data_IF_599572533611
#
_entry.id   IF_599572533611
#
_cell.length_a   1.000
_cell.length_b   1.000
_cell.length_c   1.000
_cell.angle_alpha   90.00
_cell.angle_beta   90.00
_cell.angle_gamma   90.00
#
_symmetry.space_group_name_H-M   'P 1'
#
loop_
_entity.id
_entity.type
_entity.pdbx_description
1 polymer ?
#
# COMPACT_ATOMS: atom_id res chain seq x y z
N UNK A 1 8.19 -20.28 -0.91
CA UNK A 1 9.42 -20.21 -0.20
C UNK A 1 9.93 -18.97 0.37
N UNK A 2 10.99 -18.96 1.15
CA UNK A 2 11.44 -17.93 1.64
C UNK A 2 13.19 -17.84 1.42
N UNK A 3 13.56 -16.89 1.19
CA UNK A 3 14.85 -16.30 1.22
C UNK A 3 15.66 -15.08 1.53
N UNK A 4 16.78 -14.92 1.91
CA UNK A 4 16.91 -13.48 2.62
C UNK A 4 18.39 -13.33 1.89
N UNK A 5 17.84 -12.27 0.89
CA UNK A 5 19.33 -11.66 -0.03
C UNK A 5 19.46 -10.31 -0.13
N UNK A 6 20.11 -9.90 0.04
CA UNK A 6 21.21 -8.36 0.53
C UNK A 6 20.67 -8.06 1.41
N UNK A 7 20.18 -8.63 2.36
CA UNK A 7 18.92 -7.71 4.16
C UNK A 7 17.79 -7.89 3.42
N UNK A 8 17.28 -7.98 2.65
CA UNK A 8 15.64 -8.29 2.13
C UNK A 8 15.24 -9.32 2.65
N UNK A 9 14.04 -9.65 3.20
CA UNK A 9 13.43 -10.78 3.18
C UNK A 9 12.45 -10.81 1.88
N UNK A 10 12.85 -12.04 1.17
CA UNK A 10 11.78 -12.41 -0.39
C UNK A 10 11.48 -13.78 -0.13
N UNK A 11 10.02 -13.47 -0.42
CA UNK A 11 9.06 -14.38 -0.65
C UNK A 11 8.38 -14.83 -1.82
N UNK A 12 9.09 -15.98 -2.50
CA UNK A 12 8.45 -16.64 -3.67
C UNK A 12 7.05 -17.45 -3.55
N UNK A 13 6.48 -16.91 -4.34
CA UNK A 13 4.35 -17.80 -4.08
C UNK A 13 4.66 -19.09 -5.21
N UNK A 14 4.07 -19.94 -4.83
CA UNK A 14 3.64 -20.39 -5.73
C UNK A 14 3.48 -20.08 -7.86
N UNK A 15 2.28 -19.06 -7.33
CA UNK A 15 1.53 -18.28 -8.52
C UNK A 15 2.55 -18.07 -9.58
N UNK A 16 4.01 -17.55 -9.15
CA UNK A 16 4.94 -16.64 -9.79
C UNK A 16 5.49 -17.79 -10.44
N UNK A 17 5.77 -19.20 -10.13
CA UNK A 17 5.96 -20.03 -10.93
C UNK A 17 5.10 -20.55 -12.15
N UNK A 18 4.18 -20.61 -11.54
CA UNK A 18 3.14 -21.20 -12.86
C UNK A 18 3.15 -20.05 -13.53
N UNK A 19 3.26 -18.63 -13.37
CA UNK A 19 2.74 -17.70 -14.56
C UNK A 19 4.27 -17.43 -15.08
N UNK A 20 5.46 -17.97 -14.56
CA UNK A 20 6.78 -17.70 -15.29
C UNK A 20 6.52 -19.80 -16.43
N UNK A 21 6.03 -20.52 -16.17
CA UNK A 21 5.46 -21.53 -16.75
C UNK A 21 4.74 -21.59 -17.70
N UNK A 22 3.53 -20.72 -17.47
CA UNK A 22 2.36 -20.25 -18.38
C UNK A 22 2.90 -19.91 -19.94
N UNK A 23 3.68 -18.64 -19.17
CA UNK A 23 4.60 -17.65 -19.97
C UNK A 23 5.20 -18.39 -21.16
N UNK A 24 6.21 -19.04 -21.09
CA UNK A 24 6.81 -20.24 -21.33
C UNK A 24 6.50 -20.87 -22.72
N UNK A 25 4.86 -21.36 -22.18
CA UNK A 25 4.22 -22.29 -22.76
C UNK A 25 3.52 -21.50 -23.96
N UNK A 26 2.87 -20.57 -23.62
CA UNK A 26 2.30 -19.32 -24.69
C UNK A 26 3.27 -19.05 -25.70
N UNK A 27 4.85 -18.83 -25.72
CA UNK A 27 5.64 -18.26 -26.11
C UNK A 27 5.82 -19.43 -26.83
N UNK A 28 5.31 -20.49 -26.75
CA UNK A 28 5.37 -21.66 -28.16
C UNK A 28 6.69 -22.90 -27.75
N UNK A 29 7.43 -22.28 -26.56
CA UNK A 29 8.70 -23.99 -26.55
C UNK A 29 8.18 -24.43 -25.27
N UNK A 30 8.01 -26.22 -25.57
CA UNK A 30 7.52 -26.86 -24.95
C UNK A 30 9.02 -27.68 -24.07
N UNK A 31 9.97 -27.22 -24.60
CA UNK A 31 11.49 -27.92 -24.25
C UNK A 31 11.12 -27.56 -22.69
N UNK A 32 11.69 -28.45 -21.86
CA UNK A 32 11.83 -28.19 -20.20
C UNK A 32 12.81 -27.08 -20.31
N UNK A 33 13.94 -27.69 -20.42
CA UNK A 33 15.07 -26.32 -20.49
C UNK A 33 14.84 -24.90 -21.01
N UNK A 34 13.98 -24.80 -21.75
CA UNK A 34 13.25 -23.37 -21.83
C UNK A 34 12.73 -23.10 -21.20
N UNK A 35 11.59 -23.47 -20.59
CA UNK A 35 11.15 -23.27 -19.11
C UNK A 35 11.94 -22.87 -18.47
N UNK A 36 12.81 -23.69 -17.99
CA UNK A 36 13.27 -23.48 -16.71
C UNK A 36 14.07 -22.26 -16.99
N UNK A 37 14.63 -22.24 -18.08
CA UNK A 37 15.76 -20.64 -18.58
C UNK A 37 14.68 -19.25 -18.61
N UNK A 38 13.49 -19.84 -19.01
CA UNK A 38 12.28 -18.42 -19.11
C UNK A 38 12.00 -18.00 -17.52
N UNK A 39 11.98 -19.43 -16.87
CA UNK A 39 11.44 -18.68 -15.35
C UNK A 39 12.68 -17.99 -14.46
N UNK A 40 13.66 -18.80 -14.58
CA UNK A 40 14.95 -17.62 -14.30
C UNK A 40 14.71 -16.54 -14.70
N UNK A 41 15.03 -15.73 -16.34
CA UNK A 41 15.08 -14.90 -16.79
C UNK A 41 13.63 -14.03 -15.88
N UNK A 42 12.40 -14.80 -16.10
CA UNK A 42 11.60 -13.84 -14.98
C UNK A 42 12.03 -13.56 -13.90
N UNK A 43 11.96 -14.73 -13.14
CA UNK A 43 12.69 -14.59 -11.90
C UNK A 43 13.23 -13.40 -11.35
N UNK A 44 15.03 -13.46 -11.68
CA UNK A 44 15.94 -12.57 -11.86
C UNK A 44 15.34 -11.18 -12.40
N UNK A 45 14.18 -11.24 -13.59
CA UNK A 45 13.98 -9.28 -13.93
C UNK A 45 13.10 -8.73 -12.86
N UNK A 46 11.73 -10.08 -12.74
CA UNK A 46 11.19 -9.43 -11.72
C UNK A 46 11.79 -8.78 -10.11
N UNK A 47 12.58 -9.87 -9.84
CA UNK A 47 13.25 -9.16 -8.84
C UNK A 47 14.43 -8.05 -8.33
N UNK A 48 14.82 -8.19 -9.36
CA UNK A 48 16.10 -7.03 -10.19
C UNK A 48 15.07 -5.47 -10.06
N UNK A 49 13.79 -5.88 -10.79
CA UNK A 49 12.86 -5.00 -10.57
C UNK A 49 12.35 -4.20 -9.22
N UNK A 50 12.06 -5.64 -8.53
CA UNK A 50 11.48 -4.96 -7.16
C UNK A 50 12.54 -4.77 -6.47
N UNK A 51 13.66 -5.53 -6.47
CA UNK A 51 15.26 -5.11 -5.71
C UNK A 51 15.29 -3.49 -6.14
N UNK A 52 15.10 -3.02 -7.20
CA UNK A 52 15.46 -1.44 -7.22
C UNK A 52 14.33 -0.65 -6.02
N UNK A 53 13.12 -0.67 -5.87
CA UNK A 53 12.46 -0.09 -5.00
C UNK A 53 12.82 -0.28 -3.61
N UNK A 54 13.22 -1.84 -3.04
CA UNK A 54 13.70 -1.79 -1.93
C UNK A 54 15.03 -1.02 -1.39
N UNK A 55 15.63 -0.63 -2.85
CA UNK A 55 17.00 -0.14 -2.37
C UNK A 55 16.69 1.15 -2.37
N UNK A 56 15.68 1.98 -2.59
CA UNK A 56 15.01 3.14 -2.64
C UNK A 56 14.53 3.61 -0.99
N UNK A 57 13.64 2.36 -0.87
CA UNK A 57 13.31 2.06 0.46
C UNK A 57 14.29 2.26 1.68
N UNK A 58 15.02 1.61 1.18
CA UNK A 58 16.68 1.66 2.31
C UNK A 58 17.43 2.65 2.27
N UNK A 59 17.46 3.49 0.52
CA UNK A 59 18.28 4.53 1.45
C UNK A 59 17.37 5.63 1.99
N UNK A 60 16.18 5.70 2.37
CA UNK A 60 15.46 6.75 2.91
C UNK A 60 15.17 5.91 4.71
N UNK A 61 16.17 5.17 4.76
CA UNK A 61 16.25 4.50 5.78
C UNK A 61 14.84 3.87 6.06
N UNK A 62 14.25 3.14 5.35
CA UNK A 62 12.68 2.33 5.67
C UNK A 62 13.25 0.49 5.19
N UNK A 63 12.66 0.23 5.98
CA UNK A 63 12.96 -1.75 5.51
C UNK A 63 11.98 -1.86 5.11
N UNK A 64 12.23 -2.83 3.86
CA UNK A 64 11.36 -3.73 3.05
C UNK A 64 11.42 -4.79 2.99
N UNK A 65 10.28 -5.51 2.72
CA UNK A 65 10.09 -6.96 2.06
C UNK A 65 9.34 -7.43 0.30
N UNK A 66 10.34 -8.14 -0.16
CA UNK A 66 9.88 -8.25 -1.59
C UNK A 66 9.02 -9.77 -1.14
N UNK A 67 7.73 -9.67 -2.13
CA UNK A 67 6.88 -10.75 -2.53
C UNK A 67 6.58 -10.96 -4.23
N UNK A 68 7.09 -11.91 -4.44
CA UNK A 68 6.93 -12.35 -6.02
C UNK A 68 5.93 -13.55 -5.92
N UNK A 69 4.22 -13.03 -6.40
CA UNK A 69 3.30 -13.63 -6.82
C UNK A 69 3.22 -13.68 -8.28
N UNK A 70 1.69 -14.36 -8.61
CA UNK A 70 0.98 -14.66 -9.78
C UNK A 70 0.99 -13.10 -11.05
N UNK A 71 0.82 -12.03 -10.44
CA UNK A 71 0.89 -11.18 -11.29
C UNK A 71 2.68 -10.26 -11.76
N UNK A 72 3.47 -10.92 -10.72
CA UNK A 72 4.87 -10.62 -10.72
C UNK A 72 5.64 -10.28 -9.64
N UNK A 73 5.83 -8.84 -8.93
CA UNK A 73 6.43 -8.69 -7.24
C UNK A 73 6.14 -7.51 -6.81
N UNK A 74 6.05 -7.67 -5.66
CA UNK A 74 5.73 -6.27 -5.14
C UNK A 74 6.47 -6.23 -3.75
N UNK A 75 6.79 -4.99 -3.83
CA UNK A 75 7.63 -4.19 -2.73
C UNK A 75 7.30 -3.93 -1.22
N UNK A 76 6.94 -3.88 -0.39
CA UNK A 76 5.99 -3.58 0.48
C UNK A 76 6.91 -3.00 1.63
N UNK A 77 7.09 -1.55 2.28
CA UNK A 77 7.44 -0.89 3.34
C UNK A 77 7.31 -1.84 4.62
N UNK A 78 8.08 -2.12 5.90
CA UNK A 78 7.94 -2.87 6.99
C UNK A 78 7.40 -1.74 8.16
N UNK A 79 7.55 -0.74 7.61
CA UNK A 79 6.81 0.43 8.22
C UNK A 79 5.99 1.70 7.81
N UNK A 80 4.73 2.35 7.60
CA UNK A 80 4.50 3.68 7.02
C UNK A 80 5.10 4.56 7.73
N UNK A 81 5.94 4.39 7.23
CA UNK A 81 6.79 6.40 7.75
C UNK A 81 5.86 7.35 6.51
N UNK A 82 5.55 8.64 7.26
CA UNK A 82 5.00 9.40 6.39
C UNK A 82 6.33 10.30 4.87
N UNK A 83 6.25 9.56 4.18
CA UNK A 83 6.70 9.92 3.10
C UNK A 83 6.89 10.73 2.07
N UNK A 84 7.73 11.78 1.65
CA UNK A 84 7.02 12.90 0.49
C UNK A 84 6.49 12.40 -0.13
N UNK A 85 5.85 13.33 -0.95
CA UNK A 85 5.25 12.71 -2.34
C UNK A 85 7.12 12.23 -3.45
N UNK A 86 7.36 13.24 -3.40
CA UNK A 86 9.27 13.33 -4.32
C UNK A 86 9.74 11.78 -3.60
N UNK A 87 9.82 11.39 -2.58
CA UNK A 87 9.83 10.46 -2.10
C UNK A 87 9.61 8.87 -2.47
N UNK A 88 8.29 9.14 -2.64
CA UNK A 88 7.13 7.82 -3.18
C UNK A 88 7.68 7.98 -4.58
N UNK A 89 7.67 8.92 -5.32
CA UNK A 89 7.65 9.18 -7.37
C UNK A 89 9.47 8.29 -7.36
N UNK A 90 10.27 8.83 -6.39
CA UNK A 90 11.59 8.02 -6.49
C UNK A 90 11.55 6.51 -6.70
N UNK A 91 10.88 6.26 -5.19
CA UNK A 91 10.52 4.82 -5.25
C UNK A 91 9.89 4.21 -6.06
N UNK A 92 9.00 5.03 -6.60
CA UNK A 92 7.97 4.31 -7.85
C UNK A 92 8.80 4.40 -8.99
N UNK A 93 9.90 4.85 -9.51
CA UNK A 93 10.62 4.82 -10.59
C UNK A 93 11.96 4.11 -10.31
N UNK A 94 12.04 3.69 -8.99
CA UNK A 94 13.23 3.09 -8.66
C UNK A 94 13.37 1.19 -9.83
N UNK A 95 12.39 0.94 -9.36
CA UNK A 95 12.17 -0.72 -10.22
C UNK A 95 11.88 -0.12 -11.61
N UNK A 96 11.53 0.27 -12.30
CA UNK A 96 12.09 0.54 -13.94
C UNK A 96 13.30 1.11 -14.06
N UNK A 97 13.77 1.59 -13.28
CA UNK A 97 15.04 2.38 -13.48
C UNK A 97 16.12 1.11 -13.59
N UNK A 98 16.05 0.13 -12.04
CA UNK A 98 16.38 -1.30 -12.03
C UNK A 98 16.59 -2.17 -13.33
N UNK A 99 15.07 -1.79 -13.69
CA UNK A 99 14.95 -2.97 -15.13
C UNK A 99 15.80 -2.51 -16.43
N UNK A 100 15.45 -1.20 -16.45
CA UNK A 100 15.72 -0.59 -17.82
C UNK A 100 17.63 -1.07 -17.41
N UNK A 101 17.87 -0.53 -16.68
CA UNK A 101 19.32 -0.78 -16.09
C UNK A 101 20.20 -2.22 -16.70
N UNK A 102 18.83 -3.36 -15.90
CA UNK A 102 19.64 -4.72 -16.82
C UNK A 102 18.94 -4.98 -18.08
N UNK A 103 18.24 -4.38 -18.65
CA UNK A 103 18.26 -4.06 -20.33
C UNK A 103 19.13 -3.62 -21.05
N UNK A 104 19.76 -2.42 -20.21
CA UNK A 104 21.18 -1.79 -20.42
C UNK A 104 22.37 -2.59 -20.61
N UNK A 105 22.69 -3.24 -19.77
CA UNK A 105 23.57 -4.40 -19.25
C UNK A 105 23.23 -5.73 -20.59
N UNK A 106 22.17 -6.07 -20.19
CA UNK A 106 22.16 -7.40 -21.69
C UNK A 106 22.60 -6.41 -22.79
N UNK A 107 22.16 -5.45 -23.46
CA UNK A 107 22.20 -4.89 -24.58
C UNK A 107 23.65 -5.36 -25.09
N UNK A 108 24.50 -4.81 -23.78
CA UNK A 108 25.60 -4.27 -24.12
C UNK A 108 26.39 -5.72 -23.95
N UNK A 109 26.41 -6.74 -23.15
CA UNK A 109 26.75 -7.81 -23.10
C UNK A 109 26.18 -8.48 -25.04
N UNK A 110 25.46 -8.58 -25.17
CA UNK A 110 24.70 -8.80 -26.88
C UNK A 110 25.77 -8.32 -27.56
N UNK A 111 26.25 -6.70 -27.61
CA UNK A 111 26.90 -6.17 -28.59
C UNK A 111 28.36 -6.06 -28.32
N UNK A 112 28.86 -6.48 -27.24
CA UNK A 112 30.25 -6.41 -27.24
C UNK A 112 31.13 -7.50 -26.73
N UNK A 113 30.46 -8.49 -26.32
CA UNK A 113 30.82 -10.07 -25.90
C UNK A 113 30.61 -10.71 -27.18
N UNK A 114 31.16 -11.49 -27.67
CA UNK A 114 31.50 -12.40 -28.81
C UNK A 114 30.73 -13.51 -28.49
N UNK A 115 29.32 -13.82 -28.07
CA UNK A 115 29.03 -14.78 -27.37
C UNK A 115 28.48 -15.64 -28.80
N UNK A 116 29.32 -17.04 -29.10
CA UNK A 116 29.15 -18.24 -30.07
C UNK A 116 28.05 -18.99 -29.82
N UNK A 117 27.80 -19.11 -28.70
CA UNK A 117 26.49 -19.87 -28.42
C UNK A 117 24.76 -19.94 -28.55
N UNK A 118 24.35 -20.42 -29.66
CA UNK A 118 23.21 -19.39 -29.64
C UNK A 118 22.41 -19.75 -28.44
N UNK A 119 21.81 -20.83 -27.44
CA UNK A 119 21.04 -20.47 -26.73
C UNK A 119 21.54 -19.21 -25.93
N UNK A 120 22.67 -18.95 -25.37
CA UNK A 120 23.31 -17.51 -24.89
C UNK A 120 23.04 -16.35 -25.14
N UNK A 121 23.29 -16.37 -26.77
CA UNK A 121 22.54 -15.34 -27.49
C UNK A 121 20.73 -15.34 -27.43
N UNK A 122 20.59 -16.24 -27.69
CA UNK A 122 18.97 -16.23 -27.17
C UNK A 122 18.67 -15.57 -25.53
N UNK A 123 19.05 -16.57 -24.66
CA UNK A 123 19.63 -16.22 -23.07
C UNK A 123 19.43 -14.26 -22.89
N UNK A 124 20.33 -13.65 -23.47
CA UNK A 124 20.93 -12.15 -23.49
C UNK A 124 19.50 -11.97 -24.07
N UNK A 125 19.17 -12.07 -25.44
CA UNK A 125 18.11 -11.24 -26.50
C UNK A 125 17.08 -11.59 -25.25
N UNK A 126 16.49 -12.49 -24.66
CA UNK A 126 15.61 -12.42 -23.55
C UNK A 126 15.77 -11.40 -22.37
N UNK A 127 16.21 -11.90 -21.87
CA UNK A 127 17.33 -10.72 -20.82
C UNK A 127 16.99 -8.90 -20.83
N UNK A 128 17.43 -8.77 -22.25
CA UNK A 128 16.60 -7.51 -22.99
C UNK A 128 15.83 -7.15 -22.92
N UNK A 129 14.27 -8.20 -23.99
CA UNK A 129 13.27 -7.82 -24.32
C UNK A 129 12.41 -7.63 -23.02
N UNK A 130 12.84 -8.74 -21.94
CA UNK A 130 11.48 -8.89 -20.91
C UNK A 130 11.95 -7.93 -20.38
N UNK A 131 13.31 -7.14 -19.53
CA UNK A 131 13.46 -6.30 -18.99
C UNK A 131 12.65 -5.07 -19.53
N UNK A 132 13.16 -4.74 -20.67
CA UNK A 132 12.82 -3.26 -21.57
C UNK A 132 11.09 -3.23 -21.67
N UNK A 133 10.47 -4.41 -21.54
CA UNK A 133 8.73 -4.54 -21.71
C UNK A 133 8.50 -4.18 -20.64
N UNK A 134 8.96 -5.18 -19.59
CA UNK A 134 8.48 -4.87 -18.00
C UNK A 134 8.63 -3.83 -17.61
N UNK A 135 9.55 -2.82 -17.64
CA UNK A 135 10.08 -1.51 -17.29
C UNK A 135 9.21 -0.22 -17.54
N UNK A 136 8.62 -0.84 -19.69
CA UNK A 136 8.12 0.47 -20.18
C UNK A 136 6.34 0.17 -19.62
N UNK A 137 6.16 -1.34 -20.01
CA UNK A 137 4.98 -1.58 -19.20
C UNK A 137 4.75 -0.58 -17.98
N UNK A 138 5.67 -1.24 -16.96
CA UNK A 138 5.16 -0.55 -15.33
C UNK A 138 5.43 0.86 -15.17
N UNK A 139 5.99 1.91 -16.36
CA UNK A 139 5.84 3.25 -16.24
C UNK A 139 4.45 3.28 -17.20
N UNK A 140 3.83 2.61 -17.07
CA UNK A 140 2.21 3.06 -18.00
C UNK A 140 1.51 3.86 -16.63
N UNK A 141 0.73 4.96 -16.89
CA UNK A 141 0.15 5.54 -15.70
C UNK A 141 -1.21 4.62 -15.44
N UNK A 142 -1.11 3.93 -14.97
CA UNK A 142 -2.15 2.68 -14.63
C UNK A 142 -1.79 2.23 -13.39
N UNK A 143 -2.87 2.47 -12.22
CA UNK A 143 -2.92 1.18 -10.90
C UNK A 143 -2.99 0.46 -11.31
N UNK A 144 -2.30 -0.77 -10.59
CA UNK A 144 -1.49 -0.59 -9.58
C UNK A 144 0.25 -0.82 -10.15
N UNK A 145 0.36 -0.33 -11.43
CA UNK A 145 1.94 0.34 -11.78
C UNK A 145 2.66 1.20 -11.14
N UNK A 146 3.75 1.03 -11.58
CA UNK A 146 4.84 2.33 -10.96
C UNK A 146 4.19 3.60 -11.23
N UNK A 147 3.95 3.42 -13.17
CA UNK A 147 3.29 4.56 -13.58
C UNK A 147 2.28 5.57 -12.94
N UNK A 148 1.38 4.32 -12.41
CA UNK A 148 0.17 4.73 -12.24
C UNK A 148 0.65 5.51 -10.72
N UNK A 149 1.08 5.07 -9.61
CA UNK A 149 1.37 5.28 -8.14
C UNK A 149 2.81 6.96 -8.62
N UNK A 150 3.45 6.82 -9.44
CA UNK A 150 4.42 7.68 -10.07
C UNK A 150 3.22 9.03 -10.26
N UNK A 151 2.13 8.69 -11.21
CA UNK A 151 1.19 9.79 -11.31
C UNK A 151 0.44 10.34 -9.89
N UNK A 152 -0.01 9.23 -9.52
CA UNK A 152 -0.39 9.49 -7.77
C UNK A 152 -0.06 10.29 -6.79
N UNK A 153 1.42 10.54 -6.66
CA UNK A 153 2.15 10.87 -5.86
C UNK A 153 2.48 12.40 -6.16
N UNK A 154 2.39 12.11 -7.62
CA UNK A 154 2.82 13.63 -8.48
C UNK A 154 1.68 14.70 -8.45
N UNK A 155 0.89 14.19 -8.20
CA UNK A 155 -0.78 14.98 -8.91
C UNK A 155 -0.81 14.92 -6.86
N UNK A 156 -1.01 14.18 -6.05
CA UNK A 156 -1.34 14.36 -4.54
C UNK A 156 -2.78 13.51 -4.23
N UNK A 157 -3.30 13.87 -2.93
CA UNK A 157 -3.92 12.86 -3.18
C UNK A 157 -5.30 14.20 -3.35
N UNK A 158 -5.54 14.93 -3.27
CA UNK A 158 -6.32 16.03 -3.76
C UNK A 158 -6.90 15.92 -5.04
N UNK A 159 -6.00 15.13 -6.25
CA UNK A 159 -5.87 14.69 -7.50
C UNK A 159 -5.55 13.45 -7.44
N UNK A 160 -6.17 12.72 -6.67
CA UNK A 160 -6.56 11.08 -6.77
C UNK A 160 -7.40 10.79 -7.60
N UNK A 161 -8.66 11.48 -7.53
CA UNK A 161 -9.33 10.97 -8.55
C UNK A 161 -9.25 11.06 -10.12
N UNK A 162 -7.93 12.21 -10.10
CA UNK A 162 -7.77 12.60 -12.07
C UNK A 162 -6.47 11.61 -12.18
N UNK A 163 -5.76 10.49 -11.02
CA UNK A 163 -5.47 9.36 -11.07
C UNK A 163 -5.71 8.31 -11.26
N UNK A 164 -7.10 8.35 -11.06
CA UNK A 164 -7.87 7.20 -11.15
C UNK A 164 -8.55 6.96 -12.65
N UNK A 165 -8.97 8.56 -13.19
CA UNK A 165 -9.37 8.78 -14.60
C UNK A 165 -8.68 8.37 -15.16
N UNK A 166 -7.02 8.77 -15.12
CA UNK A 166 -5.93 8.23 -16.18
C UNK A 166 -6.00 6.70 -16.17
N UNK A 167 -6.22 6.36 -15.22
CA UNK A 167 -5.65 4.99 -14.68
C UNK A 167 -6.90 4.01 -15.73
N UNK A 168 -8.24 4.52 -15.07
CA UNK A 168 -8.84 3.88 -16.11
C UNK A 168 -9.02 4.08 -17.68
N UNK A 169 -8.82 4.82 -18.05
CA UNK A 169 -9.16 5.42 -19.31
C UNK A 169 -7.60 4.81 -20.25
N UNK A 170 -6.40 4.72 -19.55
CA UNK A 170 -5.24 4.65 -20.25
C UNK A 170 -4.82 2.89 -20.11
N UNK A 171 -5.49 2.27 -19.14
CA UNK A 171 -6.05 0.94 -18.57
C UNK A 171 -6.84 0.08 -19.46
N UNK A 172 -8.19 1.12 -19.98
CA UNK A 172 -9.15 0.65 -21.47
C UNK A 172 -8.53 0.84 -22.34
N UNK A 173 -7.72 1.86 -22.61
CA UNK A 173 -6.74 1.76 -24.35
C UNK A 173 -6.04 0.73 -24.15
N UNK A 174 -5.21 -0.03 -23.73
CA UNK A 174 -4.17 -0.68 -23.08
C UNK A 174 -5.08 -2.01 -23.55
N UNK A 175 -6.01 -2.34 -22.58
CA UNK A 175 -6.41 -3.66 -22.72
C UNK A 175 -7.26 -3.81 -24.29
N UNK A 176 -7.79 -2.36 -24.58
CA UNK A 176 -8.29 -2.46 -26.08
C UNK A 176 -7.41 -2.94 -26.84
N UNK A 177 -5.98 -2.42 -26.99
CA UNK A 177 -5.49 -2.41 -28.02
C UNK A 177 -4.89 -4.07 -28.08
N UNK A 178 -4.58 -4.80 -26.60
CA UNK A 178 -3.81 -5.77 -25.85
C UNK A 178 -5.18 -6.79 -27.29
N UNK A 179 -6.26 -6.75 -26.99
CA UNK A 179 -7.43 -7.49 -27.31
C UNK A 179 -7.04 -7.61 -28.95
N UNK A 180 -7.35 -6.44 -29.76
CA UNK A 180 -7.05 -6.90 -30.95
C UNK A 180 -5.42 -7.21 -31.22
N UNK A 181 -4.49 -7.22 -30.59
CA UNK A 181 -3.31 -8.42 -31.32
C UNK A 181 -3.46 -9.61 -30.59
N UNK A 182 -4.32 -9.80 -30.02
CA UNK A 182 -4.81 -11.33 -29.46
C UNK A 182 -3.84 -11.25 -28.35
N UNK A 183 -3.24 -10.58 -27.43
CA UNK A 183 -2.76 -10.60 -26.36
C UNK A 183 -4.00 -10.83 -25.09
N UNK A 184 -4.13 -11.82 -24.37
CA UNK A 184 -4.87 -11.89 -23.34
C UNK A 184 -4.54 -12.07 -22.59
N UNK A 185 -3.53 -11.92 -22.05
CA UNK A 185 -2.41 -11.47 -20.60
C UNK A 185 -2.73 -10.17 -20.35
N UNK A 186 -2.54 -9.32 -21.51
CA UNK A 186 -2.13 -7.80 -21.55
C UNK A 186 -4.39 -7.18 -21.02
N UNK A 187 -4.79 -8.34 -21.61
CA UNK A 187 -6.39 -7.92 -21.45
C UNK A 187 -6.75 -8.01 -20.36
N UNK A 188 -6.14 -9.07 -20.01
CA UNK A 188 -6.18 -9.22 -18.28
C UNK A 188 -5.95 -8.48 -16.79
N UNK A 189 -4.48 -8.12 -17.18
CA UNK A 189 -3.67 -7.02 -16.72
C UNK A 189 -4.51 -5.65 -16.89
N UNK A 190 -4.43 -4.85 -17.75
CA UNK A 190 -4.99 -3.68 -18.08
C UNK A 190 -6.70 -3.82 -17.83
N UNK A 191 -7.21 -4.88 -17.91
CA UNK A 191 -8.80 -4.38 -17.88
C UNK A 191 -8.79 -4.82 -16.36
N UNK A 192 -8.64 -5.65 -15.78
CA UNK A 192 -8.64 -5.78 -14.67
C UNK A 192 -8.49 -4.82 -13.40
N UNK A 193 -7.20 -3.63 -14.13
CA UNK A 193 -6.49 -2.35 -13.62
C UNK A 193 -7.49 -1.42 -14.27
N UNK A 194 -8.17 -0.84 -15.18
CA UNK A 194 -8.80 -0.26 -14.81
C UNK A 194 -10.53 -0.41 -14.38
N UNK A 195 -11.26 -1.45 -14.46
CA UNK A 195 -12.13 -2.14 -13.28
C UNK A 195 -11.84 -1.76 -12.10
N UNK A 196 -10.91 -1.87 -11.33
CA UNK A 196 -10.33 -1.80 -10.20
C UNK A 196 -10.49 -0.06 -10.12
N UNK A 197 -9.53 0.60 -11.06
CA UNK A 197 -9.48 2.37 -10.98
C UNK A 197 -10.91 2.59 -11.32
N UNK A 198 -11.78 2.15 -11.88
CA UNK A 198 -13.13 2.50 -11.59
C UNK A 198 -14.70 2.37 -10.64
N UNK A 199 -14.31 1.26 -10.42
CA UNK A 199 -14.72 0.60 -8.76
C UNK A 199 -14.24 1.84 -7.94
N UNK A 200 -13.13 2.38 -7.41
CA UNK A 200 -12.32 3.07 -6.73
C UNK A 200 -12.88 4.78 -6.85
N UNK A 201 -13.29 5.05 -8.24
CA UNK A 201 -13.41 6.18 -8.55
C UNK A 201 -14.82 6.45 -8.43
N UNK A 202 -15.87 5.48 -8.54
CA UNK A 202 -16.84 5.40 -7.40
C UNK A 202 -17.61 5.41 -6.12
N UNK A 203 -16.44 5.19 -5.26
CA UNK A 203 -16.12 5.35 -3.99
C UNK A 203 -16.03 6.14 -3.84
N UNK A 204 -14.86 7.20 -4.29
CA UNK A 204 -14.59 7.78 -4.04
C UNK A 204 -15.09 9.46 -4.37
N UNK A 205 -15.86 9.11 -4.80
CA UNK A 205 -16.65 9.81 -5.48
C UNK A 205 -18.26 10.04 -4.86
N UNK A 206 -18.67 9.14 -4.10
CA UNK A 206 -19.65 8.76 -3.10
C UNK A 206 -19.29 9.32 -1.48
N UNK A 207 -17.95 8.90 -1.51
CA UNK A 207 -17.50 9.76 -0.42
C UNK A 207 -17.80 11.26 0.32
N UNK A 208 -16.84 11.64 -1.10
CA UNK A 208 -16.88 13.58 -1.59
C UNK A 208 -18.12 13.59 -1.30
N UNK A 209 -19.32 13.43 -1.94
CA UNK A 209 -20.70 13.56 -1.22
C UNK A 209 -21.09 13.96 -0.17
N UNK A 210 -21.31 12.74 0.15
CA UNK A 210 -21.53 12.16 1.94
C UNK A 210 -21.18 13.11 2.81
N UNK A 211 -19.57 13.33 2.61
CA UNK A 211 -18.39 14.18 3.41
C UNK A 211 -19.35 15.95 3.29
N UNK A 212 -19.86 16.22 1.85
CA UNK A 212 -19.81 17.41 2.12
C UNK A 212 -21.41 17.68 2.69
N UNK A 213 -22.33 16.72 2.46
CA UNK A 213 -23.61 16.71 3.01
C UNK A 213 -23.51 16.58 4.50
N UNK A 214 -22.02 16.02 5.39
CA UNK A 214 -22.45 16.25 6.66
C UNK A 214 -21.77 18.01 7.31
N UNK A 215 -20.81 18.23 6.69
CA UNK A 215 -20.08 19.43 6.37
C UNK A 215 -20.90 20.92 6.20
N UNK A 216 -21.96 20.62 5.35
CA UNK A 216 -23.41 21.37 5.46
C UNK A 216 -24.43 21.66 6.49
N UNK A 217 -24.45 20.21 7.21
CA UNK A 217 -25.30 19.65 8.25
C UNK A 217 -24.71 20.38 9.62
N UNK A 218 -22.95 20.20 9.88
CA UNK A 218 -22.56 20.72 10.95
C UNK A 218 -22.27 22.33 11.17
N UNK A 219 -22.99 23.24 9.78
CA UNK A 219 -22.62 24.82 9.97
C UNK A 219 -23.94 25.12 10.66
N UNK A 220 -24.58 24.54 11.44
CA UNK A 220 -25.93 25.19 12.11
C UNK A 220 -24.85 24.76 13.79
N UNK A 221 -24.34 25.94 14.45
CA UNK A 221 -24.46 26.22 15.96
C UNK A 221 -23.21 26.79 16.24
N UNK A 222 -22.75 27.77 15.79
CA UNK A 222 -21.93 28.86 16.64
C UNK A 222 -21.51 29.88 15.41
N UNK A 223 -21.10 31.11 15.79
CA UNK A 223 -20.73 32.31 15.06
C UNK A 223 -19.75 32.17 14.43
N UNK A 224 -20.24 32.21 12.40
CA UNK A 224 -19.13 31.99 11.84
C UNK A 224 -17.64 32.54 11.57
N UNK A 225 -16.87 32.36 10.96
CA UNK A 225 -15.16 32.75 11.02
C UNK A 225 -15.73 33.90 10.33
N UNK A 226 -14.98 34.97 10.11
CA UNK A 226 -15.06 35.78 9.61
C UNK A 226 -13.87 35.25 7.69
N UNK A 227 -14.82 35.59 6.82
CA UNK A 227 -14.59 35.11 5.26
C UNK A 227 -12.88 34.97 5.14
N UNK A 228 -12.56 35.82 5.73
CA UNK A 228 -10.59 36.13 5.40
C UNK A 228 -10.09 34.76 6.26
N UNK A 229 -10.52 35.28 7.15
CA UNK A 229 -10.12 33.96 8.45
C UNK A 229 -10.28 31.92 7.79
N UNK A 230 -11.92 32.34 7.32
CA UNK A 230 -12.13 30.96 7.44
C UNK A 230 -11.25 30.30 5.93
N UNK A 231 -10.67 31.56 5.15
CA UNK A 231 -10.42 30.93 3.65
C UNK A 231 -9.03 30.76 3.89
N UNK A 232 -8.68 31.74 4.58
CA UNK A 232 -6.64 31.83 4.94
C UNK A 232 -6.63 30.27 5.31
N UNK A 233 -7.27 29.59 6.10
CA UNK A 233 -7.60 28.40 6.84
C UNK A 233 -7.90 27.14 6.11
N UNK A 234 -8.97 27.79 5.20
CA UNK A 234 -8.56 26.65 4.70
C UNK A 234 -7.65 26.23 3.47
N UNK A 235 -6.89 27.64 3.13
CA UNK A 235 -5.85 27.40 1.78
C UNK A 235 -4.43 26.85 2.85
N UNK A 236 -4.43 27.02 4.30
CA UNK A 236 -3.50 26.63 5.12
C UNK A 236 -3.48 24.78 5.07
N UNK A 237 -5.09 24.81 5.68
CA UNK A 237 -4.91 23.58 5.36
C UNK A 237 -5.04 22.47 3.98
N UNK A 238 -5.25 23.38 3.14
CA UNK A 238 -5.49 23.10 1.74
C UNK A 238 -3.30 22.42 1.75
N UNK A 239 -2.53 23.64 1.82
CA UNK A 239 -1.03 23.74 1.72
C UNK A 239 -0.59 22.44 2.58
N UNK A 240 -0.97 22.06 3.68
CA UNK A 240 -0.92 20.46 4.43
C UNK A 240 -1.28 19.29 3.24
N UNK A 241 -2.38 19.41 3.26
CA UNK A 241 -2.75 18.16 2.17
C UNK A 241 -2.22 17.99 1.06
N UNK A 242 -1.47 19.22 0.70
CA UNK A 242 -0.96 19.25 -0.88
C UNK A 242 0.67 18.82 -0.49
N UNK A 243 1.17 18.70 0.36
CA UNK A 243 2.59 18.25 0.85
C UNK A 243 3.76 19.20 1.08
N UNK A 244 2.61 20.57 1.25
CA UNK A 244 3.60 21.97 1.30
C UNK A 244 3.41 22.52 2.64
N UNK A 245 3.83 21.59 3.82
CA UNK A 245 4.49 22.18 5.08
C UNK A 245 4.63 24.05 5.02
N UNK A 246 5.56 23.76 4.28
CA UNK A 246 6.44 25.41 4.29
C UNK A 246 4.98 26.50 3.95
N UNK A 247 4.57 26.34 2.95
CA UNK A 247 2.97 27.47 2.75
C UNK A 247 2.38 27.29 3.57
N UNK A 248 1.60 26.04 4.07
CA UNK A 248 0.78 25.64 5.36
C UNK A 248 1.61 26.41 6.32
N UNK A 249 2.52 26.91 6.85
CA UNK A 249 3.18 27.58 8.24
C UNK A 249 3.08 28.99 8.17
N UNK A 250 3.43 29.17 6.30
CA UNK A 250 3.50 30.93 5.98
C UNK A 250 1.82 31.55 6.49
N UNK A 251 1.08 30.68 5.75
CA UNK A 251 -0.42 31.01 5.87
C UNK A 251 -1.06 31.15 7.32
N UNK A 252 -0.62 29.74 8.03
CA UNK A 252 -0.83 30.20 9.47
C UNK A 252 -0.41 30.55 10.65
N UNK A 253 0.53 31.52 10.03
CA UNK A 253 1.39 32.39 11.01
C UNK A 253 1.01 33.81 10.09
N UNK A 254 0.89 33.97 9.12
CA UNK A 254 0.00 35.33 8.39
C UNK A 254 -1.57 35.30 9.26
N UNK A 255 -1.89 34.65 9.35
CA UNK A 255 -3.38 34.64 10.45
C UNK A 255 -2.86 34.81 11.98
N UNK A 256 -1.80 34.68 12.05
CA UNK A 256 -1.61 35.14 13.19
C UNK A 256 -0.93 36.56 13.78
N UNK A 257 -0.28 36.93 13.02
CA UNK A 257 0.05 38.00 12.43
C UNK A 257 -0.66 39.07 12.30
N UNK A 258 -1.96 38.56 11.34
CA UNK A 258 -2.77 39.76 11.02
C UNK A 258 -2.70 39.94 8.94
N UNK A 259 -1.28 39.36 9.05
CA UNK A 259 -1.30 39.17 7.24
C UNK A 259 -2.42 38.91 6.50
N UNK A 260 -3.12 37.86 6.63
CA UNK A 260 -4.13 36.97 6.16
C UNK A 260 -5.44 37.60 6.11
N UNK A 261 -5.64 38.44 6.75
CA UNK A 261 -7.08 39.23 7.26
C UNK A 261 -7.07 40.82 7.54
N UNK A 262 -6.21 41.36 6.34
CA UNK A 262 -6.03 42.53 6.64
C UNK A 262 -5.81 43.04 7.67
N UNK A 263 -4.78 42.99 8.39
CA UNK A 263 -4.00 43.35 9.69
C UNK A 263 -5.32 43.35 11.15
N UNK A 264 -5.92 42.29 10.86
CA UNK A 264 -7.13 42.52 11.67
C UNK A 264 -6.37 41.31 12.90
N UNK A 265 -7.18 41.65 14.20
CA UNK A 265 -7.18 40.95 15.41
C UNK A 265 -7.65 39.13 14.80
N UNK A 266 -6.54 38.46 14.85
CA UNK A 266 -7.35 36.29 14.90
C UNK A 266 -8.49 36.53 15.75
N UNK A 267 -9.15 35.82 15.37
CA UNK A 267 -10.83 35.61 16.24
C UNK A 267 -10.27 34.51 17.31
N UNK A 268 -10.48 34.75 18.23
CA UNK A 268 -9.90 33.51 19.08
C UNK A 268 -9.93 32.23 19.30
N UNK A 269 -11.33 31.82 18.20
CA UNK A 269 -11.88 30.31 18.20
C UNK A 269 -11.09 29.97 16.76
N UNK A 270 -10.42 30.68 15.79
CA UNK A 270 -9.31 30.33 14.67
C UNK A 270 -8.08 29.97 15.44
N UNK A 271 -7.64 30.62 16.52
CA UNK A 271 -6.14 30.18 17.08
C UNK A 271 -6.02 28.68 17.27
N UNK A 272 -7.07 28.03 17.94
CA UNK A 272 -6.86 26.42 18.37
C UNK A 272 -7.01 25.65 16.76
N UNK A 273 -7.34 26.23 15.84
CA UNK A 273 -6.99 25.58 14.40
C UNK A 273 -5.92 26.11 13.96
N UNK A 274 -5.36 27.48 13.80
CA UNK A 274 -4.31 27.06 13.40
C UNK A 274 -2.82 26.66 13.98
N UNK A 275 -3.41 26.46 15.55
CA UNK A 275 -2.07 26.14 16.13
C UNK A 275 -1.92 24.72 15.88
N UNK A 276 -3.04 23.60 15.72
CA UNK A 276 -3.54 22.78 14.46
C UNK A 276 -2.74 22.14 13.34
N UNK A 277 -2.45 23.39 12.79
CA UNK A 277 -2.17 23.00 11.37
C UNK A 277 -0.62 23.54 11.67
N UNK A 278 -0.21 24.05 12.41
CA UNK A 278 1.29 24.44 12.46
C UNK A 278 1.85 23.34 13.06
N UNK A 279 1.28 22.56 14.20
CA UNK A 279 1.70 21.15 14.48
C UNK A 279 1.95 20.38 13.56
N UNK A 280 1.07 19.92 13.02
CA UNK A 280 1.06 19.36 12.28
C UNK A 280 2.60 19.61 10.42
N UNK A 281 1.92 20.65 10.61
CA UNK A 281 3.20 21.21 9.26
C UNK A 281 4.23 21.24 9.73
N UNK A 282 4.82 21.58 10.52
CA UNK A 282 6.09 21.27 11.22
C UNK A 282 6.37 20.02 11.83
N UNK A 283 5.60 19.15 12.00
CA UNK A 283 6.20 17.71 12.20
C UNK A 283 6.18 17.19 10.47
N UNK A 284 5.69 17.40 9.67
CA UNK A 284 5.76 16.83 8.13
C UNK A 284 7.16 17.42 7.98
N UNK A 285 7.87 18.26 8.35
CA UNK A 285 9.18 19.10 8.15
C UNK A 285 10.25 18.14 9.07
N UNK A 286 10.13 17.89 9.96
CA UNK A 286 10.96 17.02 10.94
C UNK A 286 10.61 18.15 12.22
N UNK A 287 10.64 18.97 12.23
CA UNK A 287 10.72 19.94 13.07
C UNK A 287 9.89 20.16 14.52
N UNK A 288 10.72 18.52 15.26
CA UNK A 288 9.53 18.56 16.42
C UNK A 288 10.06 19.48 17.67
N UNK A 289 10.65 20.51 17.31
CA UNK A 289 10.39 21.59 18.31
C UNK A 289 9.08 22.30 18.52
N UNK A 290 9.38 22.52 17.45
CA UNK A 290 8.29 23.58 16.66
C UNK A 290 6.46 23.22 17.35
N UNK A 291 6.63 21.73 16.46
CA UNK A 291 5.67 21.41 16.71
C UNK A 291 5.25 21.05 17.89
N UNK A 292 6.09 20.53 18.80
CA UNK A 292 5.78 20.69 20.08
C UNK A 292 5.42 21.75 20.82
N UNK A 293 6.04 22.84 20.77
CA UNK A 293 5.70 24.81 20.96
C UNK A 293 4.14 24.83 20.67
N UNK A 294 3.55 24.51 19.29
CA UNK A 294 2.71 24.28 18.64
C UNK A 294 1.30 23.32 19.76
N UNK A 295 1.68 22.46 19.51
CA UNK A 295 0.81 21.82 20.82
C UNK A 295 0.72 21.81 22.17
N UNK A 296 1.75 22.64 22.49
CA UNK A 296 2.15 22.88 24.48
C UNK A 296 1.21 24.37 24.10
N UNK A 297 0.83 25.10 23.19
CA UNK A 297 0.07 26.49 23.21
C UNK A 297 -1.43 25.74 22.98
N UNK A 298 -1.79 25.07 22.29
CA UNK A 298 -2.86 24.53 21.77
C UNK A 298 -3.50 24.00 23.11
N UNK A 299 -2.70 23.10 23.82
CA UNK A 299 -3.08 22.29 25.47
C UNK A 299 -3.58 23.11 26.41
N UNK A 300 -3.26 24.55 26.11
CA UNK A 300 -3.13 25.46 27.36
C UNK A 300 -4.69 26.20 26.71
N UNK A 301 -4.95 26.54 25.57
CA UNK A 301 -6.19 26.71 25.41
C UNK A 301 -7.45 26.57 24.60
N UNK A 302 -7.34 24.99 24.13
CA UNK A 302 -8.10 24.38 23.74
C UNK A 302 -8.25 22.38 24.40
N UNK A 303 -8.92 21.70 24.32
CA UNK A 303 -8.33 20.29 23.68
C UNK A 303 -7.71 20.06 22.91
N UNK A 304 -6.27 20.02 22.78
CA UNK A 304 -5.50 19.40 21.56
C UNK A 304 -6.10 18.14 20.70
N UNK A 305 -5.71 18.42 19.84
CA UNK A 305 -6.24 17.22 18.75
C UNK A 305 -5.66 15.91 19.71
N UNK A 306 -5.89 14.70 20.01
CA UNK A 306 -5.77 13.34 20.13
C UNK A 306 -4.40 13.13 19.79
N UNK A 307 -4.72 13.01 18.12
CA UNK A 307 -3.66 12.12 16.90
C UNK A 307 -2.68 13.46 17.15
N UNK A 308 -2.50 14.56 16.83
CA UNK A 308 -1.49 15.63 16.65
C UNK A 308 -0.63 15.39 17.96
N UNK A 309 -1.17 15.25 19.17
CA UNK A 309 -0.29 15.16 20.56
C UNK A 309 0.22 13.81 20.65
N UNK A 310 0.01 12.94 20.09
CA UNK A 310 0.53 11.64 19.89
C UNK A 310 1.76 11.00 19.35
N UNK A 311 1.51 11.93 17.90
CA UNK A 311 1.93 12.34 17.27
C UNK A 311 3.45 13.08 17.53
N UNK A 312 3.34 14.15 17.92
CA UNK A 312 4.43 15.08 18.45
C UNK A 312 5.14 13.88 19.66
N UNK A 313 4.38 13.32 20.58
CA UNK A 313 5.25 12.53 21.51
C UNK A 313 5.92 11.56 20.66
N UNK A 314 4.90 10.58 19.52
CA UNK A 314 5.96 9.79 18.88
C UNK A 314 7.20 10.40 18.30
N UNK A 315 7.29 11.37 17.51
CA UNK A 315 8.41 12.17 17.45
C UNK A 315 9.71 12.91 18.47
N UNK A 316 8.89 12.49 19.60
CA UNK A 316 10.29 13.06 20.48
C UNK A 316 10.50 11.30 21.14
N UNK A 317 9.82 10.51 20.75
CA UNK A 317 10.24 8.92 20.90
C UNK A 317 9.40 9.09 22.01
N UNK A 318 8.61 9.80 22.56
CA UNK A 318 7.59 8.94 23.72
C UNK A 318 6.20 8.07 23.46
N UNK A 319 6.60 6.88 23.10
CA UNK A 319 5.82 6.02 22.52
C UNK A 319 4.44 5.49 23.64
N UNK A 320 4.72 5.59 24.77
CA UNK A 320 3.95 5.64 26.41
C UNK A 320 3.51 6.92 26.49
N UNK A 321 3.43 8.13 26.03
CA UNK A 321 2.65 9.04 25.89
C UNK A 321 1.72 8.88 24.88
N UNK A 322 2.48 8.79 23.83
CA UNK A 322 1.66 8.32 22.72
C UNK A 322 0.67 7.61 22.62
N UNK A 323 0.93 6.07 23.04
CA UNK A 323 -0.31 4.99 23.05
C UNK A 323 -1.27 5.85 24.60
N UNK A 324 -0.55 6.05 25.66
CA UNK A 324 -2.26 6.40 26.47
C UNK A 324 -3.10 7.62 25.80
N UNK A 325 -2.80 8.58 24.71
CA UNK A 325 -2.87 9.34 24.56
C UNK A 325 -4.19 8.86 23.37
N UNK A 326 -3.41 7.81 22.48
CA UNK A 326 -4.73 7.46 21.19
C UNK A 326 -5.41 6.16 21.84
N UNK A 327 -5.23 5.46 23.05
CA UNK A 327 -6.09 4.89 23.73
C UNK A 327 -7.62 5.89 24.18
N UNK A 328 -6.90 6.53 25.18
CA UNK A 328 -8.14 7.13 25.76
C UNK A 328 -8.47 7.97 24.40
N UNK A 329 -8.17 8.68 23.09
CA UNK A 329 -8.74 8.81 21.83
C UNK A 329 -9.90 7.96 21.31
N UNK A 330 -9.18 6.62 21.45
CA UNK A 330 -10.02 5.20 20.67
C UNK A 330 -10.98 5.31 22.02
N UNK A 331 -11.39 5.23 23.16
CA UNK A 331 -12.58 5.42 24.45
C UNK A 331 -13.13 5.91 24.12
N UNK A 332 -12.76 7.28 24.21
CA UNK A 332 -13.74 8.49 23.36
C UNK A 332 -14.62 8.33 22.06
N UNK A 333 -14.30 7.39 21.29
CA UNK A 333 -14.95 7.34 20.33
C UNK A 333 -13.93 7.83 18.99
N UNK A 334 -13.22 8.22 19.01
CA UNK A 334 -12.42 8.70 17.63
C UNK A 334 -11.81 7.42 16.97
N UNK A 335 -13.10 7.30 15.73
CA UNK A 335 -12.47 6.16 14.82
C UNK A 335 -10.90 6.66 13.50
N UNK A 336 -10.71 7.99 13.36
CA UNK A 336 -9.95 8.57 12.88
C UNK A 336 -8.74 7.58 12.57
N UNK A 337 -7.81 7.41 11.16
CA UNK A 337 -7.03 7.19 10.93
C UNK A 337 -5.64 7.36 11.59
N UNK A 338 -5.40 8.93 11.87
CA UNK A 338 -4.65 9.43 12.34
C UNK A 338 -4.56 8.97 13.74
N UNK A 339 -5.49 8.28 14.60
CA UNK A 339 -5.54 7.33 15.44
C UNK A 339 -5.58 6.14 16.17
N UNK A 340 -5.94 5.50 15.48
CA UNK A 340 -6.21 3.95 15.18
C UNK A 340 -5.23 3.69 14.66
N UNK A 341 -4.35 4.07 13.32
CA UNK A 341 -3.24 3.50 12.64
C UNK A 341 -2.05 3.35 13.36
N UNK A 342 -1.27 4.69 13.61
CA UNK A 342 -0.35 4.80 14.93
C UNK A 342 -0.54 3.67 16.05
N UNK A 343 -1.62 3.80 16.44
CA UNK A 343 -1.95 2.81 17.77
C UNK A 343 -1.81 1.73 18.02
N UNK A 344 -2.41 0.85 16.47
CA UNK A 344 -1.87 -0.71 16.00
C UNK A 344 -0.54 -0.60 15.90
N UNK A 345 0.43 0.34 15.21
CA UNK A 345 1.64 -0.06 15.11
C UNK A 345 2.42 0.29 16.19
N UNK A 346 2.16 0.95 17.33
CA UNK A 346 2.58 0.52 18.51
C UNK A 346 2.50 -0.36 19.47
N UNK A 347 1.35 -1.03 19.35
CA UNK A 347 0.80 -2.44 19.82
C UNK A 347 1.92 -3.70 19.65
N UNK A 348 1.71 -3.64 17.90
CA UNK A 348 2.54 -4.40 16.96
C UNK A 348 4.38 -4.56 17.72
N UNK A 349 4.84 -2.82 17.64
CA UNK A 349 5.96 -2.78 17.99
C UNK A 349 6.63 -3.27 19.64
N UNK A 350 5.58 -3.17 20.66
CA UNK A 350 5.54 -3.70 22.00
C UNK A 350 5.03 -5.18 22.18
N UNK A 351 4.71 -6.14 20.75
CA UNK A 351 4.63 -7.19 20.87
C UNK A 351 2.94 -7.80 21.03
N UNK A 352 2.47 -7.15 21.49
CA UNK A 352 0.64 -6.93 21.89
C UNK A 352 0.18 -7.05 20.17
N UNK A 353 0.59 -8.07 19.36
CA UNK A 353 -0.46 -8.60 18.61
C UNK A 353 -1.98 -8.71 18.25
N UNK A 354 -2.40 -9.48 19.66
CA UNK A 354 -3.99 -9.83 19.93
C UNK A 354 -4.28 -8.42 19.67
N UNK A 355 -3.85 -7.46 20.43
CA UNK A 355 -4.65 -5.92 20.62
C UNK A 355 -4.96 -5.12 19.42
N UNK A 356 -3.58 -5.28 18.93
CA UNK A 356 -3.16 -4.62 17.06
C UNK A 356 -4.64 -5.19 16.72
N UNK A 357 -4.60 -6.51 16.34
CA UNK A 357 -5.85 -7.26 15.53
C UNK A 357 -7.47 -7.15 16.14
N UNK A 358 -7.37 -6.96 17.09
CA UNK A 358 -9.03 -6.73 17.81
C UNK A 358 -9.19 -5.30 17.43
N UNK A 359 -8.25 -4.42 17.78
CA UNK A 359 -8.33 -3.00 17.24
C UNK A 359 -8.35 -2.82 15.35
N UNK A 360 -7.60 -3.82 14.88
CA UNK A 360 -7.87 -3.78 13.23
C UNK A 360 -9.41 -3.91 13.19
N UNK A 361 -9.82 -5.76 13.64
CA UNK A 361 -11.28 -5.36 13.42
C UNK A 361 -12.19 -4.66 13.71
N UNK A 362 -12.30 -4.04 14.64
CA UNK A 362 -12.92 -3.20 15.13
C UNK A 362 -12.95 -1.95 14.46
N UNK A 363 -11.71 -1.39 13.61
CA UNK A 363 -12.26 -0.24 12.69
C UNK A 363 -11.48 -1.05 11.35
N UNK A 364 -12.71 -2.04 10.90
CA UNK A 364 -12.61 -2.91 9.78
C UNK A 364 -13.32 -1.37 8.38
N UNK A 365 -14.37 -1.32 8.53
CA UNK A 365 -14.96 -0.13 7.28
C UNK A 365 -13.83 0.96 7.65
N UNK A 366 -13.45 1.39 8.18
CA UNK A 366 -12.20 2.51 8.19
C UNK A 366 -11.00 2.42 7.27
N UNK A 367 -10.49 0.79 7.19
CA UNK A 367 -9.09 0.58 6.27
C UNK A 367 -9.72 0.04 5.09
N UNK A 368 -8.87 0.55 4.34
CA UNK A 368 -8.39 -0.17 3.03
C UNK A 368 -8.85 -1.85 2.62
N UNK A 369 -8.76 -2.53 2.15
CA UNK A 369 -9.08 -4.23 2.18
C UNK A 369 -7.38 -4.39 2.11
N UNK A 370 -6.59 -3.54 1.31
CA UNK A 370 -5.06 -3.45 1.11
C UNK A 370 -4.37 -3.39 2.42
N UNK A 371 -4.63 -2.22 3.05
CA UNK A 371 -4.28 -1.92 4.02
C UNK A 371 -4.63 -3.05 5.77
N UNK A 372 -5.83 -3.80 5.10
CA UNK A 372 -5.98 -5.04 6.34
C UNK A 372 -5.75 -5.82 5.47
N UNK A 373 -4.69 -6.68 4.21
CA UNK A 373 -3.87 -7.35 4.12
C UNK A 373 -2.70 -7.50 4.77
N UNK A 374 -2.18 -6.10 4.53
CA UNK A 374 -0.98 -5.77 5.08
C UNK A 374 -1.20 -5.64 6.83
N UNK A 375 -1.65 -5.40 7.50
CA UNK A 375 -1.93 -5.70 8.55
C UNK A 375 -2.30 -7.15 9.16
N UNK A 376 -2.77 -7.65 8.68
CA UNK A 376 -2.90 -9.20 8.98
C UNK A 376 -1.70 -10.08 8.57
N UNK A 377 -0.59 -9.72 7.53
CA UNK A 377 0.70 -10.28 7.74
C UNK A 377 1.45 -9.43 8.56
N UNK A 378 1.67 -8.94 9.22
CA UNK A 378 2.16 -8.37 10.27
C UNK A 378 1.60 -8.59 11.45
N UNK A 379 0.31 -8.92 12.10
CA UNK A 379 0.14 -10.17 12.85
C UNK A 379 0.75 -11.46 13.00
N UNK A 380 0.26 -11.39 11.68
CA UNK A 380 0.90 -13.25 11.46
C UNK A 380 2.63 -13.58 11.51
N UNK A 381 3.31 -12.65 11.64
CA UNK A 381 4.29 -12.32 12.00
C UNK A 381 5.05 -12.41 13.25
N UNK A 382 3.53 -11.85 14.29
CA UNK A 382 3.47 -12.01 15.75
C UNK A 382 3.07 -13.15 16.10
N UNK A 383 2.59 -14.22 15.54
CA UNK A 383 2.49 -15.56 15.74
C UNK A 383 1.01 -15.64 16.33
N UNK A 384 0.02 -14.54 15.92
CA UNK A 384 -1.09 -14.27 16.64
C UNK A 384 -2.33 -14.84 15.32
N UNK A 385 -2.41 -16.61 14.93
CA UNK A 385 -2.59 -16.77 13.88
C UNK A 385 -4.13 -16.72 13.87
N UNK A 386 -5.01 -16.99 15.06
CA UNK A 386 -6.00 -17.23 15.12
C UNK A 386 -6.42 -15.66 14.95
N UNK A 387 -6.36 -14.48 14.99
CA UNK A 387 -6.23 -12.93 14.83
C UNK A 387 -6.16 -13.16 13.15
N UNK A 388 -5.25 -13.65 12.51
CA UNK A 388 -4.88 -13.04 11.41
C UNK A 388 -5.86 -13.84 11.03
N UNK A 389 -6.80 -14.65 10.93
CA UNK A 389 -7.64 -15.41 9.92
C UNK A 389 -9.14 -14.85 10.37
N UNK A 390 -9.19 -14.33 11.60
CA UNK A 390 -10.40 -13.29 11.55
C UNK A 390 -10.32 -12.32 10.55
N UNK A 391 -8.85 -11.55 10.48
CA UNK A 391 -8.75 -10.02 9.47
C UNK A 391 -8.96 -10.89 7.82
N UNK A 392 -8.23 -11.98 7.70
CA UNK A 392 -8.32 -12.37 6.32
C UNK A 392 -9.88 -12.89 6.17
N UNK A 393 -10.59 -13.24 7.00
CA UNK A 393 -12.18 -13.78 6.66
C UNK A 393 -12.76 -12.39 6.60
N UNK A 394 -12.59 -11.17 7.22
CA UNK A 394 -13.05 -10.23 7.44
C UNK A 394 -12.97 -9.63 5.82
N UNK A 395 -12.01 -9.62 5.30
CA UNK A 395 -11.64 -8.98 3.97
C UNK A 395 -12.14 -9.70 2.98
N UNK A 396 -12.03 -11.33 2.80
CA UNK A 396 -12.73 -11.86 2.20
C UNK A 396 -14.45 -12.31 2.14
N UNK A 397 -15.20 -11.21 3.16
CA UNK A 397 -16.41 -10.81 3.31
C UNK A 397 -16.77 -9.68 2.20
N UNK A 398 -15.70 -8.80 2.47
CA UNK A 398 -16.27 -7.76 1.19
C UNK A 398 -15.33 -7.64 -0.23
N UNK A 399 -14.17 -8.09 -0.18
CA UNK A 399 -13.79 -8.88 -1.93
C UNK A 399 -14.13 -10.32 -2.24
N UNK A 400 -14.45 -10.33 -1.90
CA UNK A 400 -15.05 -12.48 -1.87
C UNK A 400 -13.97 -13.14 -2.88
N UNK A 401 -12.70 -12.53 -2.81
CA UNK A 401 -11.43 -12.69 -3.19
C UNK A 401 -10.75 -14.41 -2.65
N UNK A 402 -11.21 -15.55 -3.75
CA UNK A 402 -10.62 -17.30 -2.82
C UNK A 402 -8.95 -16.73 -2.18
N UNK A 403 -8.20 -15.76 -2.77
CA UNK A 403 -6.72 -16.05 -1.61
C UNK A 403 -6.72 -15.69 -0.70
N UNK A 404 -7.89 -14.80 0.01
CA UNK A 404 -7.86 -14.11 1.10
C UNK A 404 -8.92 -15.40 1.68
N UNK A 405 -9.75 -16.64 1.43
CA UNK A 405 -10.43 -16.87 1.87
C UNK A 405 -9.06 -18.26 2.65
N UNK A 406 -8.24 -18.81 1.35
CA UNK A 406 -7.23 -19.31 1.47
C UNK A 406 -6.01 -19.27 2.53
N UNK A 407 -6.15 -17.52 2.90
CA UNK A 407 -4.76 -17.14 3.76
C UNK A 407 -5.72 -17.22 5.18
N UNK A 408 -7.31 -17.03 5.42
CA UNK A 408 -7.89 -17.18 6.79
C UNK A 408 -7.99 -18.36 7.18
N UNK A 409 -8.09 -19.67 6.08
CA UNK A 409 -7.55 -21.12 6.19
C UNK A 409 -6.51 -21.57 6.99
N UNK A 410 -5.20 -21.09 6.05
CA UNK A 410 -4.10 -21.40 6.72
C UNK A 410 -4.15 -20.96 8.31
N UNK A 411 -4.42 -19.47 8.56
CA UNK A 411 -4.42 -18.84 9.62
C UNK A 411 -4.82 -19.95 10.58
N UNK A 412 -6.05 -19.99 10.68
CA UNK A 412 -6.82 -20.86 11.58
C UNK A 412 -5.97 -22.32 12.07
N UNK A 413 -5.53 -23.23 10.72
CA UNK A 413 -5.00 -23.92 11.23
C UNK A 413 -3.86 -24.19 11.71
N UNK A 414 -2.62 -23.02 11.70
CA UNK A 414 -1.90 -22.46 12.46
C UNK A 414 -2.34 -22.30 13.59
N UNK A 415 -3.71 -21.71 14.00
CA UNK A 415 -4.09 -21.58 14.99
C UNK A 415 -4.88 -22.73 15.65
N UNK A 416 -4.48 -24.20 15.28
CA UNK A 416 -4.99 -24.91 16.03
C UNK A 416 -6.68 -25.28 15.78
N UNK A 417 -7.59 -24.32 14.57
CA UNK A 417 -8.84 -24.74 14.59
C UNK A 417 -9.22 -24.92 13.53
N UNK A 418 -8.82 -26.53 13.35
CA UNK A 418 -9.48 -27.26 12.02
C UNK A 418 -10.48 -26.69 11.45
N UNK A 419 -11.99 -27.37 12.02
CA UNK A 419 -13.06 -26.32 11.93
C UNK A 419 -13.22 -25.40 11.21
N UNK A 420 -12.44 -24.29 11.59
CA UNK A 420 -12.31 -22.59 10.77
C UNK A 420 -11.62 -23.24 9.55
N UNK A 421 -10.60 -23.84 9.48
CA UNK A 421 -9.68 -24.13 8.99
C UNK A 421 -10.71 -24.27 7.30
N UNK A 422 -11.17 -26.15 7.41
CA UNK A 422 -11.97 -26.29 6.94
C UNK A 422 -13.04 -25.63 6.09
N UNK A 423 -13.90 -24.94 6.85
CA UNK A 423 -14.62 -23.79 6.46
C UNK A 423 -14.12 -23.04 5.79
N UNK A 424 -13.16 -21.89 5.62
CA UNK A 424 -12.78 -21.14 5.08
C UNK A 424 -12.08 -21.59 3.92
N UNK A 425 -11.57 -23.00 3.94
CA UNK A 425 -11.33 -23.88 2.85
C UNK A 425 -12.40 -23.69 1.85
N UNK A 426 -13.72 -24.39 2.23
CA UNK A 426 -14.88 -24.63 1.43
C UNK A 426 -15.45 -23.21 0.64
N UNK A 427 -14.75 -22.38 1.53
CA UNK A 427 -15.46 -20.72 0.91
C UNK A 427 -14.55 -20.50 -0.30
N UNK A 428 -13.44 -20.46 0.09
CA UNK A 428 -12.08 -20.65 -1.01
C UNK A 428 -12.24 -21.21 -2.26
N UNK A 429 -12.74 -22.49 -2.06
CA UNK A 429 -12.90 -23.30 -3.31
C UNK A 429 -13.99 -22.67 -3.86
N UNK A 430 -15.21 -22.55 -3.13
CA UNK A 430 -16.28 -21.75 -4.01
C UNK A 430 -16.30 -20.82 -5.04
N UNK A 431 -15.19 -20.04 -4.47
CA UNK A 431 -14.92 -18.68 -4.99
C UNK A 431 -13.74 -18.76 -5.71
N UNK A 432 -13.50 -20.03 -6.25
CA UNK A 432 -13.25 -20.03 -7.09
C UNK A 432 -10.88 -20.51 -7.15
N UNK A 433 -10.95 -20.98 -5.73
CA UNK A 433 -9.23 -21.22 -5.68
C UNK A 433 -9.51 -22.94 -6.12
N UNK A 434 -8.39 -22.92 -6.79
CA UNK A 434 -7.20 -24.53 -7.52
C UNK A 434 -6.42 -24.75 -7.19
N UNK A 435 -5.86 -24.44 -6.70
CA UNK A 435 -4.24 -24.39 -6.61
C UNK A 435 -3.85 -25.26 -5.28
N UNK A 436 -4.28 -26.39 -5.32
CA UNK A 436 -3.92 -28.07 -4.64
C UNK A 436 -2.84 -28.41 -4.29
N UNK A 437 -1.67 -27.98 -5.02
CA UNK A 437 -0.30 -27.80 -4.65
C UNK A 437 0.42 -27.18 -3.55
N UNK A 438 -0.74 -25.95 -3.57
CA UNK A 438 -0.31 -24.84 -2.18
C UNK A 438 -0.57 -25.31 -1.54
N UNK A 439 -2.05 -25.98 -1.50
CA UNK A 439 -2.39 -26.07 0.17
C UNK A 439 -1.84 -27.41 0.76
N UNK A 440 -1.66 -28.32 -0.11
CA UNK A 440 -0.20 -29.69 0.47
C UNK A 440 0.63 -29.48 0.78
N UNK A 441 1.14 -28.01 0.07
CA UNK A 441 2.76 -27.86 0.13
C UNK A 441 2.43 -27.13 1.79
N UNK A 442 1.63 -26.68 2.34
CA UNK A 442 1.48 -26.19 4.13
C UNK A 442 1.16 -26.63 4.88
N UNK A 443 2.47 -27.27 5.89
CA UNK A 443 2.64 -27.81 6.98
C UNK A 443 1.27 -27.98 7.92
N UNK A 444 0.42 -26.69 8.12
CA UNK A 444 -0.38 -26.16 9.07
C UNK A 444 -1.61 -26.82 8.49
N UNK A 445 -2.28 -27.09 7.30
CA UNK A 445 -3.01 -27.75 5.96
C UNK A 445 -2.89 -29.07 6.36
N UNK A 446 -1.55 -29.57 5.80
CA UNK A 446 -1.64 -31.17 5.38
C UNK A 446 -2.10 -32.77 6.83
N UNK A 447 -2.09 -31.33 7.90
CA UNK A 447 -2.70 -32.50 9.27
C UNK A 447 -4.05 -32.86 8.99
N UNK A 448 -4.91 -31.69 8.25
CA UNK A 448 -6.59 -31.95 8.79
C UNK A 448 -6.53 -32.83 7.66
N UNK A 449 -7.70 -33.95 7.82
CA UNK A 449 -8.02 -34.93 7.21
C UNK A 449 -9.56 -34.64 6.26
N UNK A 450 -10.00 -33.62 6.53
CA UNK A 450 -10.96 -33.49 6.23
C UNK A 450 -11.30 -32.37 4.92
N UNK A 451 -9.98 -31.98 4.94
CA UNK A 451 -9.43 -30.83 4.05
C UNK A 451 -9.69 -32.34 2.31
N UNK A 452 -9.19 -33.11 2.41
CA UNK A 452 -8.94 -34.13 1.16
C UNK A 452 -10.44 -33.89 0.75
N UNK A 453 -11.53 -33.95 1.14
CA UNK A 453 -12.97 -33.97 0.96
C UNK A 453 -13.35 -32.59 0.20
N UNK A 454 -12.74 -31.63 0.17
CA UNK A 454 -12.46 -29.96 -0.02
C UNK A 454 -11.77 -30.08 -0.92
N UNK A 455 -10.83 -30.42 -1.32
CA UNK A 455 -9.96 -30.13 -1.88
C UNK A 455 -9.05 -31.31 -2.35
N UNK A 456 -8.93 -32.57 -3.37
CA UNK A 456 -7.88 -33.52 -3.23
C UNK A 456 -6.72 -33.42 -3.24
N UNK A 457 -6.07 -34.47 -2.93
CA UNK A 457 -4.45 -34.33 -3.05
C UNK A 457 -4.04 -34.00 -4.94
N UNK A 458 -2.93 -33.07 -5.09
CA UNK A 458 -2.64 -33.85 -6.61
C UNK A 458 -2.37 -35.06 -6.98
N UNK A 459 -2.46 -35.90 -8.03
CA UNK A 459 -2.33 -37.08 -8.51
C UNK A 459 -0.74 -37.08 -9.22
#
# INVERSE_FOLDING_TARGET
MHVRFLGFDIEITMGFWLTAVMFSLMGGSQSPIYIVLWALILLVSILIHELGHALAFRAFGIRSAIRLHFLGGATFPSVVLPMTRVKNVIVSLAGPIAGFTLAGVAYAIAKFVPVQNPGMVQLVSNLYWVNLFWSVMNLAPVLPLDGGHVVEHALGPKRYRITLIISALVGTAIAIWSAVIGQFFGVYIFGSAAVQAFIALRETSAAVRASRETAEAARGTTEPLQPATARALADARRALEDDDPTKAIEIARGVLEGREIGGARPQARAIPEVLTILGWAHLARGETVQATEAVSRLTRIAHGDPALVAAVALARGDEDAARRLLEAARAAGDDRKEVFGPLIQILLRKGEGARAAALALDTADGISTEDMRILASMIAASNEHHWTGRIYETVFKRDRNADDAFEAARAYARAADPSKAVDMMRRAVQAGFTDSPRVWADEALVGIDELEHVLPRPT
#
